data_IF_649372801303
#
_entry.id   IF_649372801303
#
_cell.length_a   1.000
_cell.length_b   1.000
_cell.length_c   1.000
_cell.angle_alpha   90.00
_cell.angle_beta   90.00
_cell.angle_gamma   90.00
#
_symmetry.space_group_name_H-M   'P 1'
#
loop_
_entity.id
_entity.type
_entity.pdbx_description
1 polymer ?
#
# COMPACT_ATOMS: atom_id res chain seq x y z
N UNK A 1 42.58 15.27 -14.74
CA UNK A 1 41.47 14.64 -13.64
C UNK A 1 41.42 13.48 -13.59
N UNK A 2 41.89 13.38 -12.05
CA UNK A 2 42.04 11.64 -11.55
C UNK A 2 40.34 10.85 -11.95
N UNK A 3 41.05 9.27 -12.24
CA UNK A 3 39.74 8.67 -12.31
C UNK A 3 38.93 8.73 -11.38
N UNK A 4 37.60 8.83 -11.09
CA UNK A 4 36.33 8.37 -10.28
C UNK A 4 36.48 7.01 -9.71
N UNK A 5 37.24 6.69 -8.72
CA UNK A 5 37.03 5.56 -8.03
C UNK A 5 35.42 5.19 -7.79
N UNK A 6 35.09 4.07 -8.68
CA UNK A 6 33.76 3.49 -8.70
C UNK A 6 34.02 2.76 -7.64
N UNK A 7 33.05 3.10 -6.22
CA UNK A 7 33.20 2.55 -5.07
C UNK A 7 32.29 1.44 -5.19
N UNK A 8 32.65 0.37 -5.57
CA UNK A 8 31.90 -1.32 -5.74
C UNK A 8 31.22 -1.31 -4.18
N UNK A 9 30.41 -1.09 -4.00
CA UNK A 9 29.27 -0.88 -2.68
C UNK A 9 29.45 -2.73 -2.55
N UNK A 10 29.82 -3.19 -1.28
CA UNK A 10 29.66 -4.45 -0.73
C UNK A 10 28.53 -4.76 -1.19
N UNK A 11 27.99 -6.15 -1.60
CA UNK A 11 26.78 -6.68 -1.72
C UNK A 11 26.12 -6.74 -0.85
N UNK A 12 25.45 -6.09 -0.98
CA UNK A 12 23.57 -5.90 0.06
C UNK A 12 23.16 -7.41 0.10
N UNK A 13 23.08 -7.91 1.41
CA UNK A 13 22.81 -9.03 1.86
C UNK A 13 21.29 -9.54 1.14
N UNK A 14 21.09 -10.27 0.42
CA UNK A 14 19.70 -10.52 -0.14
C UNK A 14 18.48 -10.45 0.52
N UNK A 15 17.64 -10.13 0.39
CA UNK A 15 16.28 -9.98 0.91
C UNK A 15 15.74 -11.22 1.46
N UNK A 16 15.41 -11.62 2.47
CA UNK A 16 14.74 -12.91 3.16
C UNK A 16 13.22 -13.27 2.28
N UNK A 17 13.33 -14.67 2.05
CA UNK A 17 12.06 -14.86 0.83
C UNK A 17 10.66 -14.59 1.69
N UNK A 18 10.63 -14.48 2.80
CA UNK A 18 9.63 -13.65 3.94
C UNK A 18 9.05 -12.31 3.48
N UNK A 19 10.19 -11.92 3.72
CA UNK A 19 10.16 -9.96 3.16
C UNK A 19 9.63 -9.65 1.82
N UNK A 20 9.96 -10.78 0.69
CA UNK A 20 9.95 -10.67 -0.34
C UNK A 20 8.69 -11.31 -0.85
N UNK A 21 7.62 -12.36 -0.27
CA UNK A 21 6.38 -12.53 -0.20
C UNK A 21 5.87 -11.36 0.57
N UNK A 22 5.89 -10.84 1.75
CA UNK A 22 5.19 -9.75 2.05
C UNK A 22 5.07 -8.84 0.76
N UNK A 23 6.04 -8.22 0.45
CA UNK A 23 6.34 -7.21 -0.65
C UNK A 23 5.60 -7.45 -1.80
N UNK A 24 4.75 -8.61 -2.64
CA UNK A 24 4.23 -9.03 -3.92
C UNK A 24 3.10 -8.95 -2.82
N UNK A 25 2.89 -9.98 -2.06
CA UNK A 25 0.90 -9.93 -1.59
C UNK A 25 0.56 -8.47 -1.06
N UNK A 26 1.48 -7.97 -0.22
CA UNK A 26 0.80 -6.19 -0.20
C UNK A 26 0.52 -5.44 -1.39
N UNK A 27 1.93 -6.08 -2.14
CA UNK A 27 1.43 -4.98 -3.83
C UNK A 27 0.54 -5.67 -4.22
N UNK A 28 0.52 -6.82 -4.40
CA UNK A 28 -1.18 -7.47 -5.45
C UNK A 28 -2.34 -6.94 -4.65
N UNK A 29 -2.07 -7.00 -3.41
CA UNK A 29 -3.25 -6.96 -2.61
C UNK A 29 -3.80 -5.13 -2.98
N UNK A 30 -2.88 -4.46 -3.17
CA UNK A 30 -2.80 -2.72 -3.29
C UNK A 30 -3.58 -2.64 -4.88
N UNK A 31 -3.08 -3.29 -5.79
CA UNK A 31 -3.26 -3.14 -7.26
C UNK A 31 -4.28 -3.77 -7.45
N UNK A 32 -5.23 -5.45 -6.99
CA UNK A 32 -6.27 -5.53 -6.96
C UNK A 32 -7.48 -4.59 -6.14
N UNK A 33 -6.96 -4.35 -5.07
CA UNK A 33 -8.25 -3.14 -4.15
C UNK A 33 -8.33 -1.69 -5.37
N UNK A 34 -7.42 -1.70 -5.92
CA UNK A 34 -7.02 -0.07 -6.69
C UNK A 34 -7.62 0.02 -8.06
N UNK A 35 -7.48 -1.68 -8.58
CA UNK A 35 -7.85 -1.99 -9.46
C UNK A 35 -9.84 -1.80 -9.36
N UNK A 36 -10.09 -2.54 -8.97
CA UNK A 36 -11.74 -2.58 -8.03
C UNK A 36 -12.43 -1.73 -8.08
N UNK A 37 -11.64 -0.56 -7.16
CA UNK A 37 -12.26 0.64 -6.71
C UNK A 37 -11.99 1.78 -8.11
N UNK A 38 -11.74 1.33 -9.03
CA UNK A 38 -11.31 2.59 -10.25
C UNK A 38 -12.35 2.04 -10.95
N UNK A 39 -11.95 0.42 -11.30
CA UNK A 39 -13.58 -0.18 -12.78
C UNK A 39 -14.68 -0.13 -11.85
N UNK A 40 -15.12 -0.73 -11.12
CA UNK A 40 -16.40 -0.92 -10.27
C UNK A 40 -16.28 -0.36 -8.58
N UNK A 41 -16.25 0.68 -8.95
CA UNK A 41 -16.08 1.28 -6.63
C UNK A 41 -17.30 0.77 -6.35
N UNK A 42 -18.87 0.60 -6.80
CA UNK A 42 -19.53 -0.22 -6.09
C UNK A 42 -19.72 -1.26 -5.59
N UNK A 43 -19.36 -2.10 -6.94
CA UNK A 43 -18.98 -3.46 -6.56
C UNK A 43 -18.22 -3.70 -5.40
N UNK A 44 -17.34 -3.04 -5.57
CA UNK A 44 -16.08 -3.48 -4.59
C UNK A 44 -16.36 -2.92 -3.41
N UNK A 45 -16.83 -1.54 -3.29
CA UNK A 45 -17.59 -1.37 -1.97
C UNK A 45 -18.34 -2.12 -1.18
N UNK A 46 -19.21 -2.81 -1.97
CA UNK A 46 -20.35 -3.61 -1.82
C UNK A 46 -20.14 -5.02 -0.68
N UNK A 47 -18.72 -5.23 -1.22
CA UNK A 47 -18.25 -6.70 -0.63
C UNK A 47 -17.83 -6.05 0.73
N UNK A 48 -17.99 -4.89 1.07
CA UNK A 48 -17.54 -4.51 2.15
C UNK A 48 -18.61 -4.00 3.19
N UNK A 49 -20.08 -4.25 2.62
CA UNK A 49 -21.15 -3.39 3.02
C UNK A 49 -21.59 -2.27 3.05
N UNK A 50 -20.92 -1.59 2.38
CA UNK A 50 -20.60 -0.48 1.94
C UNK A 50 -21.32 0.14 0.50
N UNK A 51 -22.58 0.40 0.15
CA UNK A 51 -23.42 1.13 -0.98
C UNK A 51 -23.01 2.10 -1.31
N UNK A 52 -22.05 2.74 -2.24
CA UNK A 52 -21.77 3.84 -2.58
C UNK A 52 -22.80 4.66 -3.59
N UNK A 53 -23.34 5.65 -2.90
CA UNK A 53 -23.95 6.62 -3.94
C UNK A 53 -23.58 6.73 -6.01
N UNK A 54 -24.20 7.12 -6.57
CA UNK A 54 -23.59 6.61 -7.66
C UNK A 54 -22.71 8.19 -8.35
N UNK A 55 -23.20 9.12 -7.56
CA UNK A 55 -22.61 10.70 -7.59
C UNK A 55 -21.45 10.54 -6.13
N UNK A 56 -21.24 9.82 -5.37
CA UNK A 56 -19.71 9.59 -4.70
C UNK A 56 -18.96 8.55 -5.38
N UNK A 57 -19.39 7.93 -6.40
CA UNK A 57 -18.37 7.09 -7.15
C UNK A 57 -17.15 7.90 -7.40
N UNK A 58 -16.70 8.51 -7.79
CA UNK A 58 -15.33 9.33 -8.52
C UNK A 58 -14.76 9.18 -7.39
N UNK A 59 -15.24 9.72 -6.26
CA UNK A 59 -14.07 9.93 -4.72
C UNK A 59 -13.58 7.70 -4.91
N UNK A 60 -14.14 7.38 -4.68
CA UNK A 60 -13.48 6.07 -4.69
C UNK A 60 -12.88 5.86 -5.51
N UNK A 61 -13.03 5.95 -7.14
CA UNK A 61 -11.98 6.05 -7.64
C UNK A 61 -10.49 6.78 -7.61
N UNK A 62 -10.95 7.84 -6.75
CA UNK A 62 -9.61 8.67 -6.44
C UNK A 62 -8.58 8.19 -5.85
N UNK A 63 -9.30 7.15 -4.69
CA UNK A 63 -8.39 6.09 -3.86
C UNK A 63 -8.18 5.64 -4.48
N UNK A 64 -8.85 4.60 -5.87
CA UNK A 64 -8.20 3.28 -5.96
C UNK A 64 -6.98 3.96 -7.01
N UNK A 65 -7.42 5.21 -7.70
CA UNK A 65 -5.76 5.25 -8.80
C UNK A 65 -4.60 5.61 -7.78
N UNK A 66 -4.92 6.25 -6.73
CA UNK A 66 -3.67 5.89 -5.52
C UNK A 66 -3.53 4.64 -4.98
N UNK A 67 -4.00 4.16 -4.48
CA UNK A 67 -3.62 2.37 -4.26
C UNK A 67 -3.20 1.73 -5.46
N UNK A 68 -3.60 1.73 -6.30
CA UNK A 68 -2.94 1.44 -7.44
C UNK A 68 -1.92 1.54 -7.71
N UNK A 69 -1.36 2.54 -7.67
CA UNK A 69 -0.41 3.52 -7.66
C UNK A 69 0.66 2.72 -6.85
N UNK A 70 0.05 3.20 -5.80
CA UNK A 70 1.53 2.67 -4.53
C UNK A 70 1.65 1.06 -4.48
N UNK A 71 1.05 0.78 -4.86
CA UNK A 71 1.04 -0.77 -5.43
C UNK A 71 1.43 -1.43 -6.09
N UNK A 72 1.35 -0.82 -7.53
CA UNK A 72 2.30 -1.12 -8.56
C UNK A 72 4.16 -0.38 -8.49
N UNK A 73 4.27 0.86 -7.99
CA UNK A 73 5.66 1.38 -6.89
C UNK A 73 5.88 0.72 -6.14
N UNK A 74 5.18 -0.01 -5.29
CA UNK A 74 6.12 -1.61 -4.86
C UNK A 74 6.00 -2.60 -5.44
N UNK A 75 5.38 -2.92 -6.47
CA UNK A 75 5.55 -4.63 -7.06
C UNK A 75 7.18 -3.98 -7.43
N UNK A 76 7.52 -3.14 -8.62
CA UNK A 76 8.41 -2.98 -9.15
C UNK A 76 9.51 -2.27 -8.61
N UNK A 77 9.83 -1.88 -6.84
CA UNK A 77 10.38 -1.28 -6.51
C UNK A 77 11.77 -2.02 -6.16
N UNK A 78 11.77 -3.39 -6.30
CA UNK A 78 12.69 -4.53 -6.18
C UNK A 78 13.84 -4.36 -7.38
N UNK A 79 14.83 -4.46 -7.68
CA UNK A 79 15.85 -4.18 -8.74
C UNK A 79 16.56 -4.83 -8.12
N UNK A 80 17.12 -6.30 -8.92
CA UNK A 80 18.65 -6.85 -8.58
C UNK A 80 19.87 -6.16 -8.99
N UNK A 81 19.73 -5.08 -9.96
CA UNK A 81 20.73 -4.49 -11.06
C UNK A 81 21.48 -3.03 -9.84
N UNK A 82 20.59 -2.95 -8.93
CA UNK A 82 21.05 -1.71 -8.15
C UNK A 82 22.21 -2.67 -7.00
N UNK A 83 22.83 -1.77 -6.76
CA UNK A 83 23.80 -2.16 -5.30
C UNK A 83 23.37 -2.14 -3.88
N UNK A 84 22.02 -1.93 -3.87
CA UNK A 84 21.33 -1.93 -2.72
C UNK A 84 19.77 -2.68 -3.02
N UNK A 85 19.69 -3.70 -4.15
CA UNK A 85 18.90 -4.45 -4.54
C UNK A 85 17.58 -4.22 -4.45
N UNK A 86 17.26 -2.82 -4.70
CA UNK A 86 15.92 -2.01 -4.57
C UNK A 86 15.53 -0.64 -3.31
N UNK A 87 16.21 -1.93 -1.78
CA UNK A 87 15.67 -1.30 -0.68
C UNK A 87 15.49 -0.33 -0.69
N UNK A 88 16.25 0.46 -0.86
CA UNK A 88 15.95 2.39 -0.65
C UNK A 88 14.43 2.72 -1.72
N UNK A 89 13.95 1.84 -2.73
CA UNK A 89 12.95 2.29 -3.65
C UNK A 89 11.80 1.21 -2.54
N UNK A 90 11.79 0.33 -2.54
CA UNK A 90 10.82 -0.65 -1.38
C UNK A 90 10.74 0.26 0.05
N UNK A 91 11.46 0.50 0.37
CA UNK A 91 11.38 1.48 1.64
C UNK A 91 10.51 2.70 1.45
N UNK A 92 10.45 3.63 0.46
CA UNK A 92 10.05 4.92 0.19
C UNK A 92 8.70 4.17 -0.18
N UNK A 93 8.16 3.16 -1.18
CA UNK A 93 6.93 2.95 -1.48
C UNK A 93 5.93 2.14 0.35
N UNK A 94 6.70 1.46 0.70
CA UNK A 94 5.91 1.06 1.53
C UNK A 94 5.91 2.14 2.94
N UNK A 95 6.61 2.97 3.10
CA UNK A 95 6.43 4.32 3.59
C UNK A 95 5.27 5.49 3.03
N UNK A 96 5.17 5.69 1.47
CA UNK A 96 4.11 5.69 0.72
C UNK A 96 2.72 5.66 1.38
N UNK A 97 2.46 4.23 1.36
CA UNK A 97 1.80 3.24 1.52
C UNK A 97 0.97 4.02 3.40
N UNK A 98 2.34 3.43 4.49
CA UNK A 98 1.82 3.66 5.55
C UNK A 98 0.92 4.79 5.77
N UNK A 99 1.39 5.96 5.27
CA UNK A 99 0.88 7.33 5.12
C UNK A 99 -0.52 7.70 4.91
N UNK A 100 -0.46 7.13 3.16
CA UNK A 100 -1.88 6.82 3.23
C UNK A 100 -2.65 6.10 4.10
N UNK A 101 -2.74 4.69 4.25
CA UNK A 101 -3.21 3.98 5.44
C UNK A 101 -3.65 4.80 6.54
N UNK A 102 -2.70 5.53 7.39
CA UNK A 102 -2.77 6.25 8.49
C UNK A 102 -3.98 7.56 8.24
N UNK A 103 -3.84 8.39 7.19
CA UNK A 103 -4.74 9.07 6.87
C UNK A 103 -5.60 8.87 6.40
N UNK A 104 -6.06 7.06 5.49
CA UNK A 104 -7.74 6.60 5.77
C UNK A 104 -8.11 6.09 6.54
N UNK A 105 -7.59 5.60 7.87
CA UNK A 105 -7.77 5.51 8.87
C UNK A 105 -8.33 6.38 10.18
N UNK A 106 -7.56 7.57 10.24
CA UNK A 106 -7.88 8.97 10.41
C UNK A 106 -9.58 9.30 10.30
N UNK A 107 -9.34 9.35 8.74
CA UNK A 107 -10.60 10.05 8.18
C UNK A 107 -11.67 9.01 8.59
N UNK A 108 -11.93 7.60 8.61
CA UNK A 108 -12.36 6.48 9.39
C UNK A 108 -12.90 6.96 10.36
N UNK A 109 -11.88 6.64 11.24
CA UNK A 109 -12.24 6.85 12.50
C UNK A 109 -13.26 8.44 13.29
N UNK A 110 -12.79 9.59 12.55
CA UNK A 110 -13.52 11.05 12.57
C UNK A 110 -14.85 10.63 11.88
N UNK A 111 -14.95 10.40 10.84
CA UNK A 111 -16.83 9.72 10.33
C UNK A 111 -17.34 8.96 11.31
N UNK A 112 -16.57 7.96 11.40
CA UNK A 112 -17.35 7.03 12.78
C UNK A 112 -17.98 7.81 13.98
N UNK A 113 -16.75 8.37 14.66
CA UNK A 113 -16.97 9.55 15.65
C UNK A 113 -18.37 10.39 16.05
N UNK A 114 -18.15 10.94 14.24
CA UNK A 114 -19.52 11.51 13.36
C UNK A 114 -21.20 11.01 13.79
N UNK A 115 -20.70 9.62 13.36
CA UNK A 115 -21.63 8.96 13.04
C UNK A 115 -22.17 9.03 11.53
N UNK A 116 -21.44 9.21 10.43
CA UNK A 116 -21.48 9.25 9.35
C UNK A 116 -20.86 7.98 9.20
N UNK A 117 -20.54 6.94 9.82
CA UNK A 117 -19.89 5.51 9.25
C UNK A 117 -20.53 4.54 10.14
N UNK A 118 -21.73 3.52 9.84
CA UNK A 118 -21.82 2.73 9.94
C UNK A 118 -20.78 1.60 11.15
N UNK A 119 -21.09 0.81 11.92
CA UNK A 119 -20.30 0.18 12.57
C UNK A 119 -20.17 -1.23 12.08
N UNK A 120 -20.39 -2.15 11.10
CA UNK A 120 -19.79 -3.35 10.42
C UNK A 120 -18.91 -2.66 9.50
N UNK A 121 -18.86 -1.48 8.85
CA UNK A 121 -18.06 -0.91 7.92
C UNK A 121 -16.52 -0.55 8.61
N UNK A 122 -17.11 0.11 9.57
CA UNK A 122 -15.77 1.05 10.66
C UNK A 122 -14.98 -0.55 10.82
N UNK A 123 -15.67 -1.75 11.36
CA UNK A 123 -14.69 -2.90 11.74
C UNK A 123 -14.25 -3.57 11.33
N UNK A 124 -14.85 -3.55 9.63
CA UNK A 124 -13.74 -4.18 8.24
C UNK A 124 -12.73 -3.41 7.83
N UNK A 125 -12.77 -2.35 7.42
CA UNK A 125 -11.53 -1.55 6.87
C UNK A 125 -11.01 -0.94 8.41
N UNK A 126 -11.07 -1.39 9.48
CA UNK A 126 -9.90 -0.60 10.39
C UNK A 126 -8.98 -2.37 10.64
N UNK A 127 -9.82 -3.33 10.77
CA UNK A 127 -8.81 -4.66 10.27
C UNK A 127 -8.29 -4.70 9.41
N UNK A 128 -8.66 -4.30 8.09
CA UNK A 128 -8.18 -4.57 7.00
C UNK A 128 -6.43 -3.46 6.58
N UNK A 129 -6.63 -2.62 7.76
CA UNK A 129 -5.60 -1.70 7.80
C UNK A 129 -4.98 -1.89 8.86
N UNK A 130 -5.58 -2.30 9.94
CA UNK A 130 -4.27 -3.20 10.71
C UNK A 130 -3.38 -4.24 10.37
N UNK A 131 -4.41 -4.88 9.76
CA UNK A 131 -3.40 -5.96 8.81
C UNK A 131 -2.39 -5.46 8.29
N UNK A 132 -2.57 -4.52 7.03
CA UNK A 132 -1.63 -3.30 6.05
C UNK A 132 -0.83 -3.18 6.51
N UNK A 133 -0.51 -2.41 7.83
CA UNK A 133 0.15 -2.03 8.62
C UNK A 133 0.87 -2.75 9.11
N UNK A 134 0.83 -3.79 9.61
CA UNK A 134 1.57 -4.71 10.43
C UNK A 134 2.56 -5.50 9.33
N UNK A 135 1.84 -5.62 8.23
CA UNK A 135 3.02 -6.56 6.74
C UNK A 135 3.83 -5.51 6.61
N UNK A 136 3.34 -4.17 6.50
CA UNK A 136 4.31 -2.98 6.14
C UNK A 136 5.64 -3.04 7.25
N UNK A 137 5.13 -2.86 8.49
CA UNK A 137 6.39 -2.99 9.40
C UNK A 137 7.02 -4.16 9.45
N UNK A 138 6.73 -5.32 9.01
CA UNK A 138 7.38 -6.18 8.98
C UNK A 138 8.27 -6.36 7.80
N UNK A 139 7.54 -5.56 6.61
CA UNK A 139 8.62 -5.49 5.86
C UNK A 139 9.69 -4.43 6.01
N UNK A 140 9.64 -3.42 6.61
CA UNK A 140 10.43 -2.11 7.14
C UNK A 140 11.49 -3.31 8.19
N UNK A 141 11.34 -3.75 8.88
CA UNK A 141 11.90 -4.91 10.18
C UNK A 141 12.86 -5.68 9.16
N UNK A 142 12.29 -6.18 7.68
CA UNK A 142 13.33 -6.68 6.38
C UNK A 142 14.43 -6.00 6.05
N UNK A 143 14.33 -4.33 5.86
CA UNK A 143 14.89 -3.88 5.68
C UNK A 143 16.02 -2.94 5.77
#
# INVERSE_FOLDING_TARGET
>A
MPPSKVIKGSPSTPLSSTTLTAIKVLSLIRIATGAGCLIAPRFTCSLHYHDVPADQAFIVRMVGVREGLVGALLFSAEDKGTGDGGRRAIRRAVWAGIIADAVDIGSLTFGFIMGEVGKPMAGIIGTAAVGAISLAALILRGL
#
